data_IF_248691132302
#
_entry.id   IF_248691132302
#
_cell.length_a   1.000
_cell.length_b   1.000
_cell.length_c   1.000
_cell.angle_alpha   90.00
_cell.angle_beta   90.00
_cell.angle_gamma   90.00
#
_symmetry.space_group_name_H-M   'P 1'
#
loop_
_entity.id
_entity.type
_entity.pdbx_description
1 polymer ?
#
# COMPACT_ATOMS: atom_id res chain seq x y z
N UNK A 1 52.73 27.29 -21.63
CA UNK A 1 52.54 28.33 -21.26
C UNK A 1 50.70 28.10 -21.12
N UNK A 2 50.15 28.65 -20.01
CA UNK A 2 48.78 27.94 -18.87
C UNK A 2 48.03 29.37 -19.57
N UNK A 3 46.96 29.16 -19.90
CA UNK A 3 46.13 30.45 -20.25
C UNK A 3 45.36 30.31 -19.28
N UNK A 4 45.36 31.44 -18.37
CA UNK A 4 44.19 31.81 -17.12
C UNK A 4 43.05 32.38 -17.62
N UNK A 5 42.06 31.56 -17.76
CA UNK A 5 40.86 32.54 -18.25
C UNK A 5 40.06 33.89 -17.16
N UNK A 6 40.11 34.38 -17.51
CA UNK A 6 39.31 35.36 -16.90
C UNK A 6 38.41 35.06 -15.72
N UNK A 7 38.26 35.40 -14.57
CA UNK A 7 37.71 35.99 -13.31
C UNK A 7 35.81 35.56 -13.39
N UNK A 8 35.72 36.85 -14.67
CA UNK A 8 34.29 36.87 -14.97
C UNK A 8 33.23 35.66 -15.35
N UNK A 9 34.30 35.16 -16.28
CA UNK A 9 33.47 33.89 -16.76
C UNK A 9 33.11 32.35 -15.76
N UNK A 10 33.61 32.55 -14.51
CA UNK A 10 33.77 32.08 -13.43
C UNK A 10 32.63 32.29 -12.15
N UNK A 11 32.31 32.77 -11.81
CA UNK A 11 30.86 33.79 -11.48
C UNK A 11 29.71 33.21 -12.09
N UNK A 12 29.44 33.44 -13.61
CA UNK A 12 28.61 33.26 -14.73
C UNK A 12 28.20 32.14 -14.71
N UNK A 13 29.07 30.94 -14.26
CA UNK A 13 28.97 29.57 -14.73
C UNK A 13 28.67 29.15 -13.46
N UNK A 14 29.32 29.21 -12.30
CA UNK A 14 28.34 29.29 -10.83
C UNK A 14 27.14 29.62 -10.83
N UNK A 15 26.61 30.53 -10.98
CA UNK A 15 25.18 31.10 -10.78
C UNK A 15 24.37 30.29 -11.54
N UNK A 16 24.70 29.71 -12.74
CA UNK A 16 24.04 29.27 -13.82
C UNK A 16 24.16 27.23 -13.48
N UNK A 17 24.80 27.08 -12.54
CA UNK A 17 24.81 25.89 -11.82
C UNK A 17 24.01 25.51 -10.36
N UNK A 18 23.85 26.54 -9.94
CA UNK A 18 23.18 26.94 -8.74
C UNK A 18 21.49 26.49 -9.06
N UNK A 19 20.94 27.16 -10.25
CA UNK A 19 19.69 27.67 -11.02
C UNK A 19 19.59 25.84 -11.37
N UNK A 20 20.39 24.97 -11.48
CA UNK A 20 19.61 23.66 -12.01
C UNK A 20 19.43 22.44 -10.79
N UNK A 21 19.71 23.24 -9.66
CA UNK A 21 19.60 21.87 -8.53
C UNK A 21 18.65 22.77 -7.42
N UNK A 22 17.46 23.67 -8.13
CA UNK A 22 16.42 24.18 -7.60
C UNK A 22 15.09 23.44 -7.67
N UNK A 23 15.53 22.52 -8.08
CA UNK A 23 14.00 21.73 -8.35
C UNK A 23 13.28 21.06 -6.68
N UNK A 24 12.56 22.14 -6.10
CA UNK A 24 11.60 20.77 -4.94
C UNK A 24 11.44 19.73 -5.23
N UNK A 25 12.06 18.72 -4.26
CA UNK A 25 11.78 17.45 -4.33
C UNK A 25 10.13 17.31 -3.68
N UNK A 26 9.36 16.97 -4.47
CA UNK A 26 7.89 16.64 -4.46
C UNK A 26 7.85 15.44 -3.86
N UNK A 27 7.76 14.84 -2.59
CA UNK A 27 7.55 13.49 -2.17
C UNK A 27 6.47 13.17 -2.53
N UNK A 28 6.97 12.19 -4.18
CA UNK A 28 5.38 11.65 -4.26
C UNK A 28 5.16 10.21 -3.71
N UNK A 29 4.23 10.31 -2.89
CA UNK A 29 4.22 9.02 -1.64
C UNK A 29 2.88 8.47 -3.09
N UNK A 30 3.95 7.29 -3.59
CA UNK A 30 3.41 6.38 -4.10
C UNK A 30 2.16 5.39 -3.28
N UNK A 31 1.34 4.86 -3.68
CA UNK A 31 0.25 3.70 -2.97
C UNK A 31 0.45 2.72 -2.78
N UNK A 32 0.76 2.37 -1.24
CA UNK A 32 2.09 1.09 -0.67
C UNK A 32 0.40 0.11 -0.49
N UNK A 33 1.16 -0.97 -0.34
CA UNK A 33 0.11 -2.39 0.43
C UNK A 33 0.23 -2.02 1.78
N UNK A 34 -0.57 -2.69 2.72
CA UNK A 34 -0.39 -2.78 3.74
C UNK A 34 -0.08 -4.45 4.24
N UNK A 35 -0.12 -4.76 5.56
CA UNK A 35 0.44 -6.17 5.79
C UNK A 35 -0.27 -7.82 5.46
N UNK A 36 -1.89 -6.81 5.23
CA UNK A 36 -2.91 -7.39 4.86
C UNK A 36 -3.10 -7.99 3.32
N UNK A 37 -2.24 -6.95 2.31
CA UNK A 37 -2.27 -7.11 1.41
C UNK A 37 -3.44 -5.64 0.43
N UNK A 38 -3.62 -5.35 1.35
CA UNK A 38 -4.95 -4.06 1.18
C UNK A 38 -3.82 -2.60 0.81
N UNK A 39 -4.96 -1.76 -0.06
CA UNK A 39 -3.86 -0.38 -0.49
C UNK A 39 -4.31 0.05 1.50
N UNK A 40 -2.50 0.55 1.55
CA UNK A 40 -2.40 0.94 3.24
C UNK A 40 -1.03 1.07 3.36
N UNK A 41 -1.17 1.75 4.57
CA UNK A 41 0.35 1.55 5.50
C UNK A 41 0.28 0.85 6.75
N UNK A 42 1.34 0.03 6.64
CA UNK A 42 1.28 -1.05 7.94
C UNK A 42 0.30 -1.79 8.08
N UNK A 43 -0.79 -1.51 9.03
CA UNK A 43 -1.76 -2.12 8.87
C UNK A 43 -2.37 -1.44 8.84
N UNK A 44 -2.71 0.02 8.65
CA UNK A 44 -3.82 0.80 8.20
C UNK A 44 -4.35 0.94 7.10
N UNK A 45 -5.73 0.33 6.47
CA UNK A 45 -5.99 1.03 5.43
C UNK A 45 -5.81 2.31 5.05
N UNK A 46 -5.65 2.73 3.70
CA UNK A 46 -5.38 4.03 3.10
C UNK A 46 -6.77 4.81 2.12
N UNK A 47 -7.11 5.88 1.70
CA UNK A 47 -7.94 6.12 1.06
C UNK A 47 -7.46 6.12 -0.19
N UNK A 48 -6.77 6.36 -0.43
CA UNK A 48 -5.34 5.48 -1.53
C UNK A 48 -6.00 4.35 -2.62
N UNK A 49 -5.91 4.46 -3.80
CA UNK A 49 -6.20 3.45 -5.32
C UNK A 49 -4.54 3.25 -5.61
N UNK A 50 -4.62 1.93 -5.62
CA UNK A 50 -3.48 1.42 -6.77
C UNK A 50 -3.60 1.74 -8.10
N UNK A 51 -3.08 1.66 -9.31
CA UNK A 51 -2.77 2.18 -10.44
C UNK A 51 -4.25 0.73 -10.85
N UNK A 52 -4.98 0.75 -11.79
CA UNK A 52 -5.65 0.51 -12.82
C UNK A 52 -5.64 -1.48 -12.87
N UNK A 53 -5.74 -2.02 -13.14
CA UNK A 53 -5.41 -3.42 -13.20
C UNK A 53 -4.09 -4.07 -12.47
N UNK A 54 -3.79 -3.63 -11.73
CA UNK A 54 -2.72 -3.83 -10.45
C UNK A 54 -3.12 -4.93 -10.07
N UNK A 55 -2.28 -6.04 -10.11
CA UNK A 55 -2.69 -7.18 -9.53
C UNK A 55 -1.01 -7.63 -8.54
N UNK A 56 -1.40 -8.07 -7.38
CA UNK A 56 -0.86 -8.05 -6.06
C UNK A 56 -0.40 -9.52 -5.60
N UNK A 57 0.40 -10.01 -4.90
CA UNK A 57 0.00 -11.58 -4.46
C UNK A 57 1.03 -11.15 -3.37
N UNK A 58 1.20 -11.95 -2.42
CA UNK A 58 1.69 -11.96 -0.66
C UNK A 58 1.81 -12.91 -0.18
N UNK A 59 2.83 -13.46 0.17
CA UNK A 59 2.47 -14.60 1.26
C UNK A 59 3.39 -14.31 2.51
N UNK A 60 2.71 -13.91 3.63
CA UNK A 60 3.60 -13.72 4.80
C UNK A 60 3.38 -15.21 6.03
N UNK A 61 4.07 -14.93 6.93
CA UNK A 61 4.77 -15.98 7.59
C UNK A 61 4.85 -15.39 9.45
N UNK A 62 3.51 -15.37 10.36
CA UNK A 62 4.32 -14.68 11.15
C UNK A 62 3.76 -15.60 12.76
N UNK A 63 4.69 -16.43 12.79
CA UNK A 63 4.51 -17.47 13.69
C UNK A 63 4.06 -18.73 13.20
N UNK A 64 2.80 -19.04 14.59
CA UNK A 64 1.98 -20.01 13.81
C UNK A 64 1.38 -19.72 12.50
N UNK A 65 0.73 -18.24 12.24
CA UNK A 65 0.11 -18.24 11.46
C UNK A 65 0.74 -17.71 9.68
N UNK A 66 0.13 -18.47 8.90
CA UNK A 66 0.59 -18.05 7.56
C UNK A 66 -0.62 -16.99 7.00
N UNK A 67 -0.06 -16.39 6.24
CA UNK A 67 -1.34 -15.51 5.44
C UNK A 67 -0.92 -15.46 4.02
N UNK A 68 -1.89 -15.95 3.02
CA UNK A 68 -1.39 -15.82 1.73
C UNK A 68 -2.99 -14.66 0.93
N UNK A 69 -2.57 -13.48 0.63
CA UNK A 69 -3.01 -12.74 0.27
C UNK A 69 -3.19 -12.47 -1.60
N UNK A 70 -3.99 -11.95 -2.32
CA UNK A 70 -4.23 -11.94 -3.38
C UNK A 70 -5.15 -10.59 -3.78
N UNK A 71 -4.45 -9.28 -4.33
CA UNK A 71 -4.94 -8.55 -4.42
C UNK A 71 -5.29 -8.03 -5.63
N UNK A 72 -6.63 -7.52 -6.36
CA UNK A 72 -6.57 -6.88 -7.57
C UNK A 72 -7.23 -5.71 -7.71
N UNK A 73 -6.32 -4.66 -8.05
CA UNK A 73 -7.07 -3.14 -8.91
C UNK A 73 -8.15 -3.10 -10.16
N UNK A 74 -9.61 -3.61 -10.23
CA UNK A 74 -10.61 -3.61 -11.10
C UNK A 74 -10.20 -2.24 -11.83
N UNK A 75 -10.40 -1.11 -11.16
CA UNK A 75 -10.75 0.11 -11.79
C UNK A 75 -9.71 1.35 -11.19
N UNK A 76 -9.66 2.40 -11.33
CA UNK A 76 -8.85 3.14 -10.17
C UNK A 76 -9.61 3.58 -8.89
N UNK A 77 -11.32 3.27 -8.76
CA UNK A 77 -12.15 3.26 -7.38
C UNK A 77 -12.68 1.70 -7.25
N UNK A 78 -12.49 1.07 -7.77
CA UNK A 78 -12.56 -0.85 -6.88
C UNK A 78 -11.67 -1.56 -6.75
N UNK A 79 -11.34 -2.02 -6.15
CA UNK A 79 -10.30 -3.12 -5.90
C UNK A 79 -10.79 -4.33 -4.70
N UNK A 80 -10.35 -5.33 -4.65
CA UNK A 80 -11.01 -6.70 -4.13
C UNK A 80 -9.76 -6.79 -3.60
N UNK A 81 -9.93 -7.79 -2.78
CA UNK A 81 -8.61 -8.63 -1.76
C UNK A 81 -9.13 -9.77 -1.28
N UNK A 82 -8.46 -11.30 -1.45
CA UNK A 82 -8.84 -12.72 -1.32
C UNK A 82 -7.73 -12.78 -0.32
N UNK A 83 -7.92 -13.17 0.64
CA UNK A 83 -6.73 -14.10 1.64
C UNK A 83 -7.50 -15.19 2.48
N UNK A 84 -6.12 -16.18 2.10
CA UNK A 84 -6.21 -17.37 3.19
C UNK A 84 -5.30 -17.16 3.98
N UNK A 85 -5.95 -17.80 5.29
CA UNK A 85 -5.13 -18.02 6.35
C UNK A 85 -5.27 -19.05 7.07
N UNK A 86 -3.95 -19.71 7.52
CA UNK A 86 -3.48 -20.61 8.45
C UNK A 86 -3.21 -20.57 9.67
N UNK A 87 -3.92 -20.81 10.51
CA UNK A 87 -3.40 -21.20 11.84
C UNK A 87 -2.48 -22.48 12.19
N UNK A 88 -1.39 -23.33 12.46
CA UNK A 88 -1.04 -24.07 12.56
C UNK A 88 -0.69 -23.76 14.30
N UNK A 89 -0.26 -24.92 14.76
CA UNK A 89 -0.11 -25.43 16.41
C UNK A 89 -1.47 -25.06 16.92
N UNK A 90 -2.91 -25.03 16.93
CA UNK A 90 -3.81 -24.15 17.43
C UNK A 90 -4.09 -25.29 18.73
N UNK A 91 -3.80 -26.55 18.69
CA UNK A 91 -3.54 -27.68 19.63
C UNK A 91 -2.96 -26.92 21.21
N UNK A 92 -1.84 -25.92 20.48
CA UNK A 92 -1.50 -26.23 22.21
C UNK A 92 -1.79 -24.60 22.93
N UNK A 93 -3.19 -23.63 22.24
CA UNK A 93 -3.75 -23.03 22.77
C UNK A 93 -5.39 -23.28 23.21
N UNK A 94 -6.00 -24.53 22.14
CA UNK A 94 -7.17 -24.93 22.38
C UNK A 94 -7.10 -26.67 21.88
N UNK A 95 -7.16 -27.48 22.99
CA UNK A 95 -6.55 -28.95 22.63
C UNK A 95 -7.76 -29.16 21.48
N UNK A 96 -7.18 -29.73 20.76
CA UNK A 96 -8.31 -30.81 19.75
C UNK A 96 -8.21 -29.74 18.26
N UNK A 97 -8.03 -28.42 18.34
CA UNK A 97 -7.65 -28.07 16.95
C UNK A 97 -6.37 -27.92 16.66
N UNK A 98 -5.62 -28.67 15.59
CA UNK A 98 -4.54 -28.45 15.37
C UNK A 98 -4.30 -27.45 14.37
N UNK A 99 -5.56 -26.83 13.44
CA UNK A 99 -5.20 -26.69 12.15
C UNK A 99 -6.80 -25.27 11.80
N UNK A 100 -6.33 -24.23 11.89
CA UNK A 100 -7.50 -23.45 11.42
C UNK A 100 -7.15 -23.14 10.28
N UNK A 101 -7.97 -22.75 9.08
CA UNK A 101 -8.52 -22.53 7.99
C UNK A 101 -9.31 -21.55 7.22
N UNK A 102 -9.11 -19.70 7.66
CA UNK A 102 -10.23 -19.21 7.13
C UNK A 102 -9.81 -18.55 5.51
N UNK A 103 -10.86 -17.70 5.37
CA UNK A 103 -10.99 -17.49 4.21
C UNK A 103 -11.95 -15.93 4.24
N UNK A 104 -11.25 -14.79 3.96
CA UNK A 104 -11.98 -13.57 4.08
C UNK A 104 -11.87 -13.04 2.26
N UNK A 105 -12.80 -12.07 2.22
CA UNK A 105 -12.98 -11.27 0.71
C UNK A 105 -12.99 -9.87 1.30
N UNK A 106 -12.31 -9.21 0.32
CA UNK A 106 -12.67 -7.77 0.99
C UNK A 106 -12.88 -7.15 -0.15
N UNK A 107 -13.91 -6.15 -0.29
CA UNK A 107 -14.04 -5.01 -1.72
C UNK A 107 -13.99 -3.80 -0.77
N UNK A 108 -13.43 -2.64 -1.93
CA UNK A 108 -12.95 -1.48 -1.59
C UNK A 108 -13.42 -0.66 -2.47
N UNK A 109 -14.30 0.63 -2.30
CA UNK A 109 -14.91 1.80 -3.33
C UNK A 109 -14.59 3.14 -2.93
N UNK A 110 -13.56 3.56 -3.80
CA UNK A 110 -13.06 4.90 -3.60
C UNK A 110 -14.17 5.94 -4.00
N UNK A 111 -14.88 6.78 -3.19
CA UNK A 111 -16.03 7.87 -3.28
C UNK A 111 -15.55 8.93 -4.12
N UNK A 112 -14.12 9.59 -3.50
CA UNK A 112 -13.64 10.77 -3.39
C UNK A 112 -12.29 10.25 -3.83
N UNK A 113 -11.75 10.81 -4.89
CA UNK A 113 -10.05 10.85 -5.04
C UNK A 113 -9.49 12.29 -4.42
N UNK A 114 -8.23 12.38 -3.91
CA UNK A 114 -7.69 12.83 -3.33
C UNK A 114 -7.60 14.50 -4.48
N UNK A 115 -7.66 15.67 -3.66
CA UNK A 115 -7.45 16.69 -4.17
C UNK A 115 -6.81 17.68 -3.42
N UNK A 116 -6.48 19.11 -3.98
CA UNK A 116 -5.70 20.26 -2.93
C UNK A 116 -6.50 20.35 -2.05
N UNK A 117 -7.67 20.22 -1.49
CA UNK A 117 -8.00 20.66 -0.40
C UNK A 117 -8.73 19.14 0.36
N UNK A 118 -9.42 18.27 -0.64
CA UNK A 118 -10.12 17.08 -0.26
C UNK A 118 -9.17 16.02 -0.19
N UNK A 119 -9.66 14.93 1.51
CA UNK A 119 -8.61 13.50 1.18
C UNK A 119 -9.37 12.75 0.28
N UNK A 120 -8.75 11.28 -0.43
CA UNK A 120 -9.46 10.35 -0.67
C UNK A 120 -10.42 9.91 0.71
N UNK A 121 -11.32 9.43 0.24
CA UNK A 121 -12.18 8.66 0.53
C UNK A 121 -12.69 7.69 0.10
N UNK A 122 -12.69 6.56 1.06
CA UNK A 122 -12.76 5.04 0.08
C UNK A 122 -13.67 4.52 1.88
N UNK A 123 -14.97 3.73 1.00
CA UNK A 123 -15.05 3.05 1.73
C UNK A 123 -14.66 1.26 1.30
N UNK A 124 -14.49 0.73 2.97
CA UNK A 124 -14.73 -0.91 2.54
C UNK A 124 -15.54 -1.64 2.93
N UNK A 125 -15.74 -2.63 2.63
CA UNK A 125 -16.25 -4.21 3.55
C UNK A 125 -14.92 -5.28 3.34
N UNK A 126 -14.99 -5.93 4.60
CA UNK A 126 -13.81 -6.43 4.91
C UNK A 126 -14.40 -7.87 5.57
N UNK A 127 -14.13 -9.12 5.20
CA UNK A 127 -14.43 -10.50 5.48
C UNK A 127 -15.64 -10.46 5.66
N UNK A 128 -16.50 -10.45 4.31
CA UNK A 128 -18.11 -10.65 4.32
C UNK A 128 -18.41 -12.01 3.80
N UNK A 129 -17.20 -12.78 3.78
CA UNK A 129 -17.03 -14.51 3.18
C UNK A 129 -16.23 -15.04 4.17
N UNK A 130 -17.12 -16.36 4.80
CA UNK A 130 -15.99 -16.87 5.70
C UNK A 130 -16.62 -17.41 7.17
N UNK A 131 -15.74 -17.20 8.28
CA UNK A 131 -16.43 -17.34 9.42
C UNK A 131 -17.00 -16.19 10.11
N UNK A 132 -16.65 -15.04 9.56
CA UNK A 132 -16.32 -13.43 9.59
C UNK A 132 -16.20 -13.25 10.87
N UNK A 133 -14.98 -14.07 11.37
CA UNK A 133 -14.46 -13.48 12.62
C UNK A 133 -14.00 -11.89 12.94
N UNK A 134 -13.30 -11.88 11.67
CA UNK A 134 -12.64 -10.54 11.45
C UNK A 134 -13.10 -9.48 10.55
N UNK A 135 -14.62 -9.53 10.82
CA UNK A 135 -16.02 -8.61 9.57
C UNK A 135 -15.59 -7.39 9.80
N UNK A 136 -15.52 -6.38 9.39
CA UNK A 136 -15.44 -5.09 9.59
C UNK A 136 -15.95 -4.06 8.43
N UNK A 137 -16.29 -2.70 8.80
CA UNK A 137 -16.83 -1.83 7.50
C UNK A 137 -15.96 -0.75 8.15
N UNK A 138 -15.40 -0.21 7.03
CA UNK A 138 -14.68 1.42 7.19
C UNK A 138 -14.94 2.25 6.34
N UNK A 139 -14.81 3.54 6.50
CA UNK A 139 -14.71 4.85 5.61
C UNK A 139 -13.48 5.46 5.84
#
# INVERSE_FOLDING_TARGET
>A
MIMLLPSRHLLARLACTTLLCGTPAVAEMTPSLNISGTTGLIDMPSGEAQDSGTFSFSVGNVGPITRTTLSFQFSERISGSYRFQTWRNWDTLIPGDSKINDQSLDLRYLILKEGKVLPAVTIGINDFTGENAYSAEYI
#
